data_IF_601369503051
#
_entry.id   IF_601369503051
#
_cell.length_a   1.000
_cell.length_b   1.000
_cell.length_c   1.000
_cell.angle_alpha   90.00
_cell.angle_beta   90.00
_cell.angle_gamma   90.00
#
_symmetry.space_group_name_H-M   'P 1'
#
loop_
_entity.id
_entity.type
_entity.pdbx_description
1 polymer ?
#
# COMPACT_ATOMS: atom_id res chain seq x y z
N UNK A 1 -11.95 -13.07 10.17
CA UNK A 1 -10.54 -12.14 9.50
C UNK A 1 -10.07 -12.94 7.95
N UNK A 2 -10.22 -11.95 7.18
CA UNK A 2 -9.64 -11.90 5.66
C UNK A 2 -8.54 -12.51 5.92
N UNK A 3 -7.94 -12.84 4.45
CA UNK A 3 -6.89 -13.84 3.96
C UNK A 3 -6.08 -12.81 3.21
N UNK A 4 -4.81 -12.35 3.26
CA UNK A 4 -4.17 -11.37 2.22
C UNK A 4 -2.63 -12.02 1.91
N UNK A 5 -3.04 -12.27 0.18
CA UNK A 5 -1.75 -12.78 -0.38
C UNK A 5 -1.09 -11.94 -1.08
N UNK A 6 0.21 -11.40 -0.14
CA UNK A 6 1.34 -10.64 -0.72
C UNK A 6 1.94 -11.08 -1.69
N UNK A 7 1.64 -10.76 -3.28
CA UNK A 7 2.83 -12.21 -3.99
C UNK A 7 3.58 -10.72 -4.78
N UNK A 8 5.06 -11.02 -5.26
CA UNK A 8 6.25 -9.94 -5.66
C UNK A 8 7.23 -10.92 -6.72
N UNK A 9 8.00 -10.53 -7.37
CA UNK A 9 9.19 -10.77 -8.10
C UNK A 9 10.30 -10.55 -6.98
N UNK A 10 10.64 -10.19 -5.87
CA UNK A 10 11.75 -10.00 -5.23
C UNK A 10 11.81 -8.85 -4.42
N UNK A 11 12.29 -7.60 -5.15
CA UNK A 11 12.51 -6.39 -5.16
C UNK A 11 11.68 -6.01 -4.21
N UNK A 12 10.13 -6.31 -3.96
CA UNK A 12 9.57 -5.13 -3.32
C UNK A 12 8.19 -6.61 -2.24
N UNK A 13 7.82 -6.01 -1.32
CA UNK A 13 6.53 -6.39 -0.49
C UNK A 13 6.67 -7.10 0.83
N UNK A 14 7.82 -7.17 1.00
CA UNK A 14 8.23 -7.67 2.48
C UNK A 14 7.68 -6.95 3.54
N UNK A 15 8.48 -5.37 3.69
CA UNK A 15 7.91 -4.85 4.91
C UNK A 15 5.79 -4.61 5.02
N UNK A 16 5.68 -4.77 3.05
CA UNK A 16 3.93 -4.79 3.63
C UNK A 16 3.66 -6.02 4.38
N UNK A 17 4.01 -7.11 3.69
CA UNK A 17 4.15 -8.49 4.68
C UNK A 17 4.21 -8.42 6.25
N UNK A 18 5.15 -7.51 6.54
CA UNK A 18 5.78 -7.79 7.60
C UNK A 18 4.67 -7.25 8.88
N UNK A 19 4.06 -6.13 8.18
CA UNK A 19 2.94 -5.40 8.70
C UNK A 19 1.68 -6.29 8.89
N UNK A 20 0.91 -6.02 7.87
CA UNK A 20 -0.21 -7.40 7.26
C UNK A 20 -0.16 -8.55 8.14
N UNK A 21 0.52 -8.89 8.15
CA UNK A 21 0.58 -9.95 9.04
C UNK A 21 0.35 -10.23 10.78
N UNK A 22 0.66 -9.15 11.02
CA UNK A 22 0.38 -8.46 12.59
C UNK A 22 -0.98 -8.36 13.01
N UNK A 23 -2.25 -8.05 11.64
CA UNK A 23 -3.23 -7.47 11.73
C UNK A 23 -4.26 -8.98 11.01
N UNK A 24 -3.85 -9.34 10.31
CA UNK A 24 -4.62 -10.60 9.26
C UNK A 24 -3.98 -11.47 8.78
N UNK A 25 -4.17 -12.66 9.09
CA UNK A 25 -4.04 -13.55 8.30
C UNK A 25 -3.46 -13.41 6.92
N UNK A 26 -1.95 -13.54 6.71
CA UNK A 26 -0.88 -13.24 5.82
C UNK A 26 -0.20 -14.22 4.95
N UNK A 27 -0.25 -14.09 4.01
CA UNK A 27 0.70 -15.42 3.30
C UNK A 27 1.92 -14.73 1.90
N UNK A 28 3.55 -14.74 1.91
CA UNK A 28 4.10 -14.00 1.48
C UNK A 28 4.65 -15.31 0.08
N UNK A 29 3.95 -14.77 -1.07
CA UNK A 29 4.52 -15.85 -2.24
C UNK A 29 5.45 -14.87 -3.53
N UNK A 30 6.83 -15.97 -3.71
CA UNK A 30 7.33 -15.04 -4.60
C UNK A 30 7.12 -15.77 -5.76
N UNK A 31 7.49 -14.99 -6.71
CA UNK A 31 7.32 -15.71 -8.23
C UNK A 31 8.55 -15.09 -9.26
N UNK A 32 8.61 -15.97 -10.12
CA UNK A 32 10.13 -15.85 -10.55
C UNK A 32 9.47 -15.21 -11.92
N UNK A 33 10.04 -13.53 -12.40
CA UNK A 33 9.94 -12.59 -13.23
C UNK A 33 10.78 -13.34 -14.72
N UNK A 34 9.75 -13.58 -15.85
CA UNK A 34 10.66 -13.15 -16.83
C UNK A 34 11.83 -12.61 -16.63
N UNK A 35 12.97 -13.06 -17.96
CA UNK A 35 14.07 -12.20 -17.83
C UNK A 35 13.90 -11.17 -18.68
N UNK A 36 13.14 -11.17 -19.94
CA UNK A 36 12.58 -10.71 -20.73
C UNK A 36 12.16 -9.13 -20.84
N UNK A 37 11.66 -8.06 -21.49
CA UNK A 37 10.78 -6.98 -21.19
C UNK A 37 9.19 -7.59 -21.80
N UNK A 38 9.40 -8.70 -22.30
CA UNK A 38 8.20 -8.96 -22.68
C UNK A 38 8.22 -10.78 -22.62
N UNK A 39 7.81 -11.62 -22.17
CA UNK A 39 7.24 -12.89 -22.16
C UNK A 39 6.95 -13.55 -22.98
N UNK A 40 6.90 -14.45 -23.96
CA UNK A 40 6.31 -15.31 -24.86
C UNK A 40 5.01 -15.80 -24.22
N UNK A 41 5.49 -16.60 -22.89
CA UNK A 41 4.77 -17.08 -22.28
C UNK A 41 5.06 -16.96 -20.70
N UNK A 42 4.31 -17.04 -20.20
CA UNK A 42 4.02 -16.82 -18.42
C UNK A 42 3.51 -18.05 -17.84
N UNK A 43 4.31 -18.61 -16.84
CA UNK A 43 3.60 -19.81 -16.31
C UNK A 43 3.67 -19.46 -14.68
N UNK A 44 2.98 -19.35 -13.92
CA UNK A 44 2.75 -19.48 -12.66
C UNK A 44 2.22 -20.87 -11.85
N UNK A 45 3.10 -21.19 -11.39
CA UNK A 45 3.14 -22.90 -10.77
C UNK A 45 2.07 -22.90 -9.89
N UNK A 46 0.84 -24.00 -10.28
CA UNK A 46 0.23 -24.53 -9.64
C UNK A 46 0.05 -24.55 -8.39
N UNK A 47 1.15 -24.79 -7.92
CA UNK A 47 0.98 -24.71 -6.28
C UNK A 47 0.61 -23.32 -5.46
N UNK A 48 1.91 -22.75 -6.11
CA UNK A 48 1.12 -21.38 -5.96
C UNK A 48 0.08 -20.53 -6.48
N UNK A 49 -0.36 -20.82 -7.67
CA UNK A 49 -1.72 -20.10 -7.86
C UNK A 49 -2.86 -20.87 -7.27
N UNK A 50 -2.58 -22.22 -6.48
CA UNK A 50 -3.72 -22.36 -5.56
C UNK A 50 -3.52 -21.58 -4.17
N UNK A 51 -2.66 -21.81 -4.00
CA UNK A 51 -2.02 -20.84 -2.79
C UNK A 51 -3.35 -19.33 -2.79
N UNK A 52 -2.78 -18.51 -3.59
CA UNK A 52 -2.76 -17.62 -3.79
C UNK A 52 -4.86 -17.35 -3.96
N UNK A 53 -5.09 -18.41 -4.77
CA UNK A 53 -6.86 -18.18 -4.62
C UNK A 53 -7.12 -18.40 -3.37
N UNK A 54 -6.69 -19.43 -2.40
CA UNK A 54 -7.21 -19.30 -1.20
C UNK A 54 -6.98 -17.94 -0.23
N UNK A 55 -6.49 -16.86 -0.76
CA UNK A 55 -6.88 -15.84 -0.24
C UNK A 55 -7.88 -14.97 -0.57
N UNK A 56 -8.71 -14.02 0.45
CA UNK A 56 -9.70 -12.99 -0.14
C UNK A 56 -9.27 -11.74 -0.96
N UNK A 57 -7.84 -11.44 -0.35
CA UNK A 57 -7.52 -10.22 -0.66
C UNK A 57 -5.69 -10.57 -1.39
N UNK A 58 -5.87 -10.12 -2.59
CA UNK A 58 -4.89 -10.20 -2.96
C UNK A 58 -3.81 -8.99 -3.12
N UNK A 59 -2.82 -8.69 -3.08
CA UNK A 59 -1.76 -7.66 -3.22
C UNK A 59 -0.46 -8.10 -3.83
N UNK A 60 -0.34 -7.44 -4.80
CA UNK A 60 0.70 -7.67 -5.60
C UNK A 60 1.70 -7.00 -5.92
N UNK A 61 2.96 -7.10 -6.25
CA UNK A 61 4.55 -5.78 -6.57
C UNK A 61 5.40 -6.46 -6.97
N UNK A 62 4.52 -7.68 -8.16
CA UNK A 62 5.58 -7.98 -9.13
C UNK A 62 5.55 -6.72 -10.36
N UNK A 63 6.74 -6.71 -10.65
CA UNK A 63 6.97 -5.56 -11.71
C UNK A 63 7.24 -5.43 -13.32
N UNK A 64 6.81 -6.81 -13.35
CA UNK A 64 6.91 -7.15 -15.03
C UNK A 64 5.44 -7.24 -15.20
N UNK A 65 5.05 -6.60 -16.26
CA UNK A 65 3.72 -6.53 -16.88
C UNK A 65 3.29 -7.48 -16.96
N UNK A 66 3.78 -8.15 -17.69
CA UNK A 66 3.39 -9.59 -18.31
C UNK A 66 2.66 -10.48 -17.03
N UNK A 67 3.55 -10.92 -16.12
CA UNK A 67 3.09 -11.70 -14.73
C UNK A 67 2.24 -11.11 -13.95
N UNK A 68 2.18 -9.77 -13.83
CA UNK A 68 0.92 -9.07 -13.05
C UNK A 68 -0.20 -9.51 -13.89
N UNK A 69 -0.28 -9.36 -15.18
CA UNK A 69 -1.82 -9.27 -16.18
C UNK A 69 -1.90 -10.72 -15.95
N UNK A 70 -1.14 -11.54 -16.36
CA UNK A 70 -1.15 -13.18 -15.93
C UNK A 70 -2.06 -13.79 -14.84
N UNK A 71 -1.39 -13.21 -13.50
CA UNK A 71 -1.89 -13.47 -12.65
C UNK A 71 -3.10 -12.44 -12.31
N UNK A 72 -3.37 -11.66 -12.43
CA UNK A 72 -4.66 -11.22 -12.83
C UNK A 72 -5.51 -11.92 -13.30
N UNK A 73 -5.85 -11.92 -14.49
CA UNK A 73 -6.14 -12.75 -15.30
C UNK A 73 -6.56 -14.04 -14.49
N UNK A 74 -5.45 -14.88 -13.62
CA UNK A 74 -6.12 -16.41 -13.63
C UNK A 74 -6.60 -16.11 -12.16
N UNK A 75 -6.41 -15.04 -11.24
CA UNK A 75 -7.08 -15.23 -10.08
C UNK A 75 -8.37 -14.11 -9.71
N UNK A 76 -8.67 -13.37 -10.98
CA UNK A 76 -9.64 -11.97 -10.81
C UNK A 76 -11.19 -12.80 -10.12
N UNK A 77 -11.41 -14.28 -10.45
CA UNK A 77 -12.56 -14.74 -10.45
C UNK A 77 -12.75 -15.64 -9.07
N UNK A 78 -11.16 -15.84 -8.45
CA UNK A 78 -11.49 -16.59 -7.27
C UNK A 78 -11.34 -15.74 -6.15
N UNK A 79 -11.26 -14.54 -5.89
CA UNK A 79 -10.69 -13.32 -4.82
C UNK A 79 -11.17 -12.65 -5.08
N UNK A 80 -11.42 -11.65 -3.64
CA UNK A 80 -12.79 -10.97 -3.62
C UNK A 80 -12.31 -9.12 -4.46
N UNK A 81 -10.44 -9.14 -4.19
CA UNK A 81 -10.11 -7.88 -4.60
C UNK A 81 -8.41 -7.86 -4.88
N UNK A 82 -8.53 -7.34 -5.31
CA UNK A 82 -6.69 -7.24 -5.77
C UNK A 82 -6.08 -6.04 -5.97
N UNK A 83 -5.08 -5.62 -5.34
CA UNK A 83 -4.72 -4.46 -5.29
C UNK A 83 -3.37 -4.50 -5.67
N UNK A 84 -2.63 -3.67 -6.64
CA UNK A 84 -1.77 -3.68 -7.69
C UNK A 84 -0.69 -2.54 -7.15
N UNK A 85 0.29 -2.79 -6.29
CA UNK A 85 1.60 -1.65 -5.63
C UNK A 85 2.39 -1.44 -6.63
N UNK A 86 2.66 -1.95 -7.78
CA UNK A 86 3.36 -1.34 -8.96
C UNK A 86 2.60 -1.63 -10.46
N UNK A 87 2.67 -0.73 -10.81
CA UNK A 87 2.43 -0.72 -12.70
C UNK A 87 3.11 0.58 -13.07
N UNK A 88 2.93 0.39 -14.55
CA UNK A 88 3.42 1.51 -15.11
C UNK A 88 2.26 2.13 -16.59
N UNK A 89 2.63 3.34 -16.67
CA UNK A 89 1.45 3.12 -18.11
C UNK A 89 -0.12 3.34 -17.66
N UNK A 90 -0.98 4.60 -18.01
CA UNK A 90 -2.24 4.12 -17.84
C UNK A 90 -2.84 3.12 -18.75
N UNK A 91 -2.76 2.94 -19.95
CA UNK A 91 -2.76 1.65 -20.67
C UNK A 91 -3.13 0.27 -20.05
N UNK A 92 -1.72 -0.14 -19.70
CA UNK A 92 -1.90 -1.09 -19.07
C UNK A 92 -2.50 -1.14 -16.93
N UNK A 93 -2.53 0.01 -16.99
CA UNK A 93 -3.37 0.36 -15.49
C UNK A 93 -5.01 0.19 -16.03
N UNK A 94 -5.17 0.70 -17.09
CA UNK A 94 -6.10 0.79 -17.41
C UNK A 94 -7.43 -0.53 -17.98
N UNK A 95 -6.25 -1.59 -18.82
CA UNK A 95 -6.10 -2.72 -18.32
C UNK A 95 -6.53 -4.15 -17.03
N UNK A 96 -5.60 -3.08 -16.37
CA UNK A 96 -6.16 -4.03 -15.10
C UNK A 96 -7.13 -3.53 -14.29
N UNK A 97 -7.70 -2.37 -14.02
CA UNK A 97 -8.74 -2.25 -13.75
C UNK A 97 -10.17 -2.37 -14.90
N UNK A 98 -10.22 -2.93 -15.72
CA UNK A 98 -11.35 -3.72 -16.38
C UNK A 98 -12.05 -4.56 -15.73
N UNK A 99 -11.34 -5.56 -15.19
CA UNK A 99 -11.65 -6.77 -14.26
C UNK A 99 -12.31 -6.63 -13.24
N UNK A 100 -12.77 -5.17 -12.78
CA UNK A 100 -13.79 -4.82 -11.79
C UNK A 100 -13.27 -5.07 -10.60
N UNK A 101 -12.75 -5.67 -9.91
CA UNK A 101 -12.21 -5.98 -8.33
C UNK A 101 -10.83 -5.83 -8.69
N UNK A 102 -10.48 -4.84 -9.39
CA UNK A 102 -8.75 -4.30 -9.34
C UNK A 102 -8.69 -2.88 -8.82
N UNK A 103 -8.04 -2.61 -7.24
CA UNK A 103 -7.38 -1.47 -7.65
C UNK A 103 -6.00 -1.07 -7.66
N UNK A 104 -5.10 -0.14 -8.74
CA UNK A 104 -3.96 0.58 -8.91
C UNK A 104 -3.60 1.91 -8.27
N UNK A 105 -3.72 1.57 -7.11
CA UNK A 105 -3.63 2.99 -6.74
C UNK A 105 -1.82 3.55 -6.71
N UNK A 106 -2.16 5.14 -7.20
CA UNK A 106 -1.05 5.90 -7.41
C UNK A 106 0.54 5.81 -6.04
N UNK A 107 0.22 5.37 -4.63
CA UNK A 107 0.91 4.85 -3.79
C UNK A 107 -0.20 4.15 -3.18
N UNK A 108 0.23 2.84 -2.38
CA UNK A 108 -0.33 2.12 -1.39
C UNK A 108 -1.03 3.16 -0.28
N UNK A 109 -0.80 4.49 0.15
CA UNK A 109 -1.39 5.17 1.39
C UNK A 109 -2.27 6.15 0.72
N UNK A 110 -2.91 5.82 -0.49
CA UNK A 110 -4.43 6.28 -1.32
C UNK A 110 -5.31 4.99 -1.20
N UNK A 111 -5.48 3.88 -0.50
CA UNK A 111 -6.31 3.36 -0.40
C UNK A 111 -7.30 3.62 1.04
N UNK A 112 -8.38 4.07 0.16
CA UNK A 112 -9.98 3.99 0.53
C UNK A 112 -11.07 3.20 0.80
N UNK A 113 -11.99 3.13 1.57
CA UNK A 113 -12.89 2.52 1.35
C UNK A 113 -14.00 2.58 0.08
N UNK A 114 -14.53 1.24 -0.49
CA UNK A 114 -15.35 1.24 -2.21
C UNK A 114 -15.96 0.67 -1.48
N UNK A 115 -16.82 0.16 -0.74
CA UNK A 115 -18.37 -0.83 -0.73
C UNK A 115 -17.80 -2.75 -0.42
N UNK A 116 -16.87 -2.89 -1.09
CA UNK A 116 -16.84 -4.52 -1.13
C UNK A 116 -15.78 -4.70 0.36
N UNK A 117 -16.89 -5.42 1.21
CA UNK A 117 -16.66 -5.77 2.78
C UNK A 117 -15.43 -6.33 2.62
N UNK A 118 -14.72 -7.65 2.14
CA UNK A 118 -13.47 -7.57 2.40
C UNK A 118 -12.32 -6.79 1.83
N UNK A 119 -12.61 -5.62 1.22
CA UNK A 119 -11.32 -4.80 1.05
C UNK A 119 -11.59 -3.72 2.25
N UNK A 120 -12.60 -3.16 2.41
CA UNK A 120 -13.38 -2.33 3.39
C UNK A 120 -12.40 -2.62 4.64
N UNK A 121 -12.71 -4.06 5.19
CA UNK A 121 -12.02 -4.31 6.18
C UNK A 121 -10.70 -4.57 6.49
N UNK A 122 -9.84 -4.84 5.30
CA UNK A 122 -8.72 -4.40 5.06
C UNK A 122 -8.29 -2.88 5.14
N UNK A 123 -8.83 -1.91 4.25
CA UNK A 123 -8.47 -0.84 4.47
C UNK A 123 -9.12 0.25 5.76
N UNK A 124 -9.78 -0.93 6.74
CA UNK A 124 -10.07 -0.08 7.62
C UNK A 124 -8.97 -0.21 8.71
N UNK A 125 -7.84 -0.86 8.40
CA UNK A 125 -6.35 -0.82 8.69
C UNK A 125 -5.03 -0.51 8.36
N UNK A 126 -5.47 -0.62 6.51
CA UNK A 126 -3.94 -0.23 6.13
C UNK A 126 -4.59 0.60 4.63
N UNK A 127 -4.07 1.66 5.14
CA UNK A 127 -4.38 2.43 3.25
C UNK A 127 -3.93 4.34 3.54
N UNK A 128 -4.84 5.19 3.78
CA UNK A 128 -5.10 6.54 3.74
C UNK A 128 -4.81 6.69 5.25
N UNK A 129 -3.76 7.39 6.05
CA UNK A 129 -3.68 7.70 6.91
C UNK A 129 -4.21 8.59 7.99
N UNK A 130 -4.65 7.29 8.88
CA UNK A 130 -5.56 7.89 9.97
C UNK A 130 -4.89 8.10 11.26
N UNK A 131 -5.06 9.12 12.21
CA UNK A 131 -4.35 8.87 13.55
C UNK A 131 -5.20 9.85 14.47
N UNK A 132 -4.82 9.60 15.83
CA UNK A 132 -5.51 10.74 16.65
C UNK A 132 -4.37 10.82 17.86
N UNK A 133 -3.94 12.19 17.85
CA UNK A 133 -3.25 12.82 18.78
C UNK A 133 -3.45 13.25 20.03
N UNK A 134 -3.03 12.69 21.33
CA UNK A 134 -3.20 13.11 22.51
C UNK A 134 -2.61 14.13 22.91
N UNK A 135 -2.94 15.24 23.73
CA UNK A 135 -1.48 16.75 23.62
C UNK A 135 -1.47 16.52 25.86
N UNK A 136 -0.43 16.96 25.88
CA UNK A 136 -0.24 17.59 27.37
C UNK A 136 0.32 18.86 27.26
N UNK A 137 -0.38 19.85 27.32
CA UNK A 137 -0.14 21.07 26.90
C UNK A 137 0.08 21.19 25.91
N UNK A 138 1.90 21.92 25.45
CA UNK A 138 2.12 22.04 24.05
C UNK A 138 3.00 20.58 23.63
N UNK A 139 2.88 19.66 24.17
CA UNK A 139 3.58 18.31 23.67
C UNK A 139 2.47 17.26 23.24
N UNK A 140 3.55 16.59 22.34
CA UNK A 140 2.33 15.21 21.57
C UNK A 140 2.85 13.96 23.20
N UNK A 141 1.76 13.45 23.96
CA UNK A 141 1.58 12.54 24.96
C UNK A 141 1.45 11.44 24.32
N UNK A 142 0.73 11.37 23.07
CA UNK A 142 0.48 9.73 22.60
C UNK A 142 -0.28 10.09 21.15
N UNK A 143 0.11 9.13 20.41
CA UNK A 143 -0.34 9.44 18.83
C UNK A 143 -0.72 7.64 18.76
N UNK A 144 -2.44 7.32 18.70
CA UNK A 144 -2.66 6.41 18.36
C UNK A 144 -3.03 6.21 16.70
N UNK A 145 -2.13 5.05 16.26
CA UNK A 145 -2.49 4.96 14.59
C UNK A 145 -3.58 4.30 14.37
N UNK A 146 -4.91 4.58 14.01
CA UNK A 146 -6.25 3.91 13.65
C UNK A 146 -6.07 3.21 12.21
N UNK A 147 -5.17 4.15 11.53
CA UNK A 147 -5.00 3.55 10.33
C UNK A 147 -3.99 3.51 9.66
N UNK A 148 -2.80 2.40 9.18
CA UNK A 148 -1.28 2.32 9.13
C UNK A 148 -1.24 2.74 7.47
N UNK A 149 -0.31 3.08 6.79
CA UNK A 149 0.30 2.64 5.58
C UNK A 149 0.59 1.05 5.44
N UNK A 150 0.24 0.39 4.07
CA UNK A 150 0.80 -0.37 4.22
C UNK A 150 2.04 -1.21 4.80
N UNK A 151 2.81 -0.42 4.34
CA UNK A 151 4.65 -0.16 4.78
C UNK A 151 4.97 0.15 6.20
N UNK A 152 3.97 0.49 7.00
CA UNK A 152 4.36 0.77 8.25
C UNK A 152 5.05 2.40 8.71
N UNK A 153 4.71 2.96 7.26
CA UNK A 153 5.81 4.01 7.61
C UNK A 153 4.87 5.22 8.57
N UNK A 154 3.48 4.94 8.51
CA UNK A 154 2.80 5.43 9.88
C UNK A 154 3.21 6.22 11.14
N UNK A 155 3.04 4.35 11.48
CA UNK A 155 3.76 3.72 12.69
C UNK A 155 5.06 4.43 12.66
N UNK A 156 5.59 4.21 11.84
CA UNK A 156 7.31 5.03 12.18
C UNK A 156 7.15 6.80 12.82
N UNK A 157 6.40 7.68 11.97
CA UNK A 157 5.95 8.79 11.80
C UNK A 157 5.46 8.92 13.77
N UNK A 158 4.59 8.34 13.77
CA UNK A 158 3.63 8.44 15.12
C UNK A 158 4.79 8.08 16.32
N UNK A 159 6.01 6.89 16.32
CA UNK A 159 6.64 6.84 17.23
C UNK A 159 7.98 7.82 17.08
N UNK A 160 8.48 8.82 16.07
CA UNK A 160 9.10 9.84 15.89
C UNK A 160 8.49 11.26 16.46
N UNK A 161 7.15 11.22 16.42
CA UNK A 161 6.57 12.36 16.73
C UNK A 161 6.08 12.37 18.23
N UNK A 162 6.07 11.19 18.93
CA UNK A 162 5.96 11.04 20.20
C UNK A 162 6.54 11.77 21.14
N UNK A 163 6.46 12.74 22.17
CA UNK A 163 6.97 13.55 23.02
C UNK A 163 7.69 14.67 22.25
N UNK A 164 7.19 14.78 21.01
CA UNK A 164 7.97 16.52 20.07
C UNK A 164 6.85 17.36 20.63
N UNK A 165 7.32 18.40 20.53
CA UNK A 165 6.69 19.65 20.36
C UNK A 165 5.14 20.10 19.09
N UNK A 166 4.32 20.10 19.85
CA UNK A 166 2.79 19.97 19.36
C UNK A 166 2.70 20.85 17.74
N UNK A 167 3.50 22.10 18.18
CA UNK A 167 3.63 23.29 17.09
C UNK A 167 4.12 22.69 15.87
N UNK A 168 3.51 23.04 14.83
CA UNK A 168 4.11 22.03 12.84
C UNK A 168 4.08 21.15 13.33
N UNK A 169 3.30 20.29 13.66
CA UNK A 169 3.14 18.99 14.36
C UNK A 169 2.98 18.58 12.56
N UNK A 170 1.58 18.71 11.91
CA UNK A 170 1.82 18.31 10.54
C UNK A 170 2.44 18.31 9.82
N UNK A 171 3.28 19.41 9.37
CA UNK A 171 4.30 19.81 8.83
C UNK A 171 5.64 19.14 9.59
N UNK A 172 5.86 18.35 10.56
CA UNK A 172 7.05 17.51 10.98
C UNK A 172 6.85 15.97 10.68
N UNK A 173 5.52 16.22 10.60
CA UNK A 173 4.77 14.58 9.83
C UNK A 173 5.10 14.34 8.52
N UNK A 174 4.63 15.61 7.74
CA UNK A 174 5.31 15.27 6.13
C UNK A 174 6.56 15.77 6.16
N UNK A 175 7.14 15.75 7.01
CA UNK A 175 8.99 15.66 7.13
C UNK A 175 9.42 14.40 7.49
N UNK A 176 9.16 13.86 8.43
CA UNK A 176 9.36 12.83 8.81
C UNK A 176 9.19 11.34 8.11
N UNK A 177 8.11 11.56 7.06
CA UNK A 177 8.04 10.30 6.14
C UNK A 177 9.18 10.39 5.10
N UNK A 178 10.07 11.20 4.82
CA UNK A 178 11.27 11.88 3.91
C UNK A 178 12.40 10.98 4.71
N UNK A 179 12.47 10.77 5.89
CA UNK A 179 13.46 9.61 6.53
C UNK A 179 13.47 8.47 6.55
N UNK A 180 11.77 8.19 6.78
CA UNK A 180 11.15 6.67 6.61
C UNK A 180 12.11 6.01 5.23
N UNK A 181 12.49 4.81 4.92
CA UNK A 181 13.08 4.44 3.75
C UNK A 181 11.64 3.94 2.76
N UNK A 182 10.60 4.90 2.43
CA UNK A 182 10.04 4.73 1.51
C UNK A 182 10.63 4.44 -0.12
N UNK A 183 9.22 3.26 -0.60
CA UNK A 183 9.51 2.59 -1.82
C UNK A 183 9.09 3.38 -2.92
N UNK A 184 8.04 4.41 -2.34
CA UNK A 184 7.22 5.25 -3.44
C UNK A 184 7.97 5.80 -4.59
N UNK A 185 7.66 5.61 -5.60
CA UNK A 185 8.91 5.93 -6.94
C UNK A 185 9.08 7.52 -7.12
N UNK A 186 10.31 8.09 -6.98
CA UNK A 186 10.74 9.54 -7.61
C UNK A 186 9.83 10.48 -8.51
N UNK A 187 9.96 11.35 -8.35
CA UNK A 187 9.09 12.17 -9.56
C UNK A 187 10.31 11.83 -10.75
N UNK A 188 9.08 11.19 -11.95
CA UNK A 188 9.90 10.83 -13.08
C UNK A 188 9.25 12.40 -14.01
N UNK A 189 10.91 12.85 -14.18
CA UNK A 189 10.51 14.16 -15.26
C UNK A 189 9.80 13.79 -16.96
N UNK A 190 8.68 14.76 -16.98
CA UNK A 190 7.99 14.54 -18.20
C UNK A 190 7.10 12.95 -18.44
N UNK A 191 6.79 12.50 -17.43
CA UNK A 191 5.82 11.76 -17.18
C UNK A 191 4.82 11.27 -15.78
N UNK A 192 5.42 12.02 -14.69
CA UNK A 192 4.43 12.20 -13.65
C UNK A 192 4.18 13.38 -13.61
N UNK A 193 2.61 13.54 -13.16
CA UNK A 193 2.08 14.87 -12.91
C UNK A 193 2.60 15.24 -11.40
N UNK A 194 2.39 14.46 -10.30
CA UNK A 194 3.12 14.57 -8.89
C UNK A 194 4.17 13.71 -8.25
N UNK A 195 4.92 14.29 -7.75
CA UNK A 195 6.12 13.54 -6.82
C UNK A 195 5.35 12.23 -5.95
N UNK A 196 5.62 10.96 -6.01
CA UNK A 196 4.91 9.81 -4.86
C UNK A 196 5.45 10.10 -3.69
N UNK A 197 6.45 10.17 -3.69
CA UNK A 197 7.16 10.71 -1.88
C UNK A 197 6.37 12.16 -1.50
N UNK A 198 6.46 13.16 -1.99
CA UNK A 198 5.61 14.35 -1.97
C UNK A 198 3.81 13.92 -1.42
N UNK A 199 3.58 13.12 -2.33
CA UNK A 199 2.15 12.38 -1.79
C UNK A 199 2.04 11.80 -1.00
N UNK A 200 2.90 11.08 -0.66
CA UNK A 200 2.66 10.13 0.78
C UNK A 200 3.21 11.58 2.47
N UNK A 201 4.05 12.27 1.70
CA UNK A 201 4.22 12.73 3.01
C UNK A 201 2.99 13.79 3.11
N UNK A 202 2.59 14.42 1.92
CA UNK A 202 0.80 15.33 2.03
C UNK A 202 0.21 14.08 2.71
N UNK A 203 -0.21 13.68 2.86
CA UNK A 203 -1.35 12.14 2.91
C UNK A 203 -1.07 12.33 4.50
N UNK A 204 0.26 12.50 4.97
CA UNK A 204 0.55 11.82 6.33
C UNK A 204 0.60 13.67 7.09
N UNK A 205 0.98 14.75 6.34
CA UNK A 205 0.54 15.96 7.03
C UNK A 205 -0.72 16.05 7.75
N UNK A 206 -1.79 16.04 6.64
CA UNK A 206 -2.91 16.24 6.39
C UNK A 206 -3.97 14.84 7.40
N UNK A 207 -3.28 13.73 7.82
CA UNK A 207 -3.86 13.24 8.64
C UNK A 207 -3.60 13.67 10.32
N UNK A 208 -2.31 14.45 10.41
CA UNK A 208 -1.96 15.07 11.50
C UNK A 208 -3.24 16.00 11.46
N UNK A 209 -3.65 17.28 9.98
CA UNK A 209 -3.79 18.02 10.23
C UNK A 209 -5.73 17.95 11.07
N UNK A 210 -5.80 17.03 10.49
CA UNK A 210 -7.47 15.87 10.88
C UNK A 210 -7.61 16.17 12.36
N UNK A 211 -6.04 15.16 12.91
CA UNK A 211 -6.09 14.83 14.28
C UNK A 211 -6.50 15.79 15.33
N UNK A 212 -5.47 17.19 14.71
CA UNK A 212 -5.52 17.93 15.63
C UNK A 212 -6.92 19.47 15.10
N UNK A 213 -8.07 19.10 14.40
CA UNK A 213 -9.16 19.79 13.84
C UNK A 213 -8.47 21.19 13.23
N UNK A 214 -7.33 21.23 12.75
CA UNK A 214 -6.57 22.64 12.19
C UNK A 214 -7.87 22.67 10.69
N UNK A 215 -8.47 21.69 10.13
CA UNK A 215 -9.05 21.92 9.14
C UNK A 215 -10.95 21.35 9.34
#
# INVERSE_FOLDING_TARGET
MIKVAIVTDGPYGERAYENIAREFEAMFIELEAPSGIFADEVDIPADKLKAIRSADIVITYILHPDLTLELVDEIHGDVDWIIIGAWRGDGFRNQLLSYGNVTAPENMCDLEENGNPSFDEFVSRFGRPLVEVDLEGEKVKEIRVLRSSPCGATLFVAEELTGEDAQDLPLKAGLKIQHYPCRAPKMRLFSDDECKKEMAARMHSEAFERALGVK
#
